data_IF_631802861294
#
_entry.id   IF_631802861294
#
_cell.length_a   1.000
_cell.length_b   1.000
_cell.length_c   1.000
_cell.angle_alpha   90.00
_cell.angle_beta   90.00
_cell.angle_gamma   90.00
#
_symmetry.space_group_name_H-M   'P 1'
#
loop_
_entity.id
_entity.type
_entity.pdbx_description
1 polymer ?
#
# COMPACT_ATOMS: atom_id res chain seq x y z
N UNK A 1 -12.01 9.80 -21.82
CA UNK A 1 -11.82 9.69 -21.06
C UNK A 1 -11.06 8.67 -20.26
N UNK A 2 -11.07 7.98 -20.97
CA UNK A 2 -9.93 6.73 -20.65
C UNK A 2 -8.38 7.48 -21.06
N UNK A 3 -8.24 7.92 -21.90
CA UNK A 3 -6.94 8.63 -22.42
C UNK A 3 -6.28 9.69 -21.61
N UNK A 4 -7.47 10.48 -20.99
CA UNK A 4 -7.17 11.70 -20.09
C UNK A 4 -6.81 11.33 -18.42
N UNK A 5 -7.38 9.81 -18.23
CA UNK A 5 -6.36 9.29 -16.83
C UNK A 5 -5.41 8.58 -17.01
N UNK A 6 -5.20 8.40 -18.74
CA UNK A 6 -3.22 7.31 -18.62
C UNK A 6 -2.47 9.23 -18.43
N UNK A 7 -3.02 10.27 -19.01
CA UNK A 7 -2.18 11.47 -19.20
C UNK A 7 -1.93 12.11 -18.09
N UNK A 8 -3.34 11.65 -16.69
CA UNK A 8 -2.82 12.56 -15.56
C UNK A 8 -1.95 11.77 -14.79
N UNK A 9 -2.36 10.45 -15.17
CA UNK A 9 -1.37 9.41 -14.13
C UNK A 9 0.15 9.32 -14.60
N UNK A 10 0.41 9.92 -16.10
CA UNK A 10 1.45 10.26 -16.41
C UNK A 10 2.04 11.19 -16.46
N UNK A 11 1.47 12.89 -15.88
CA UNK A 11 2.05 13.98 -15.96
C UNK A 11 2.05 13.75 -13.95
N UNK A 12 1.68 13.19 -13.30
CA UNK A 12 1.26 13.15 -12.28
C UNK A 12 2.54 12.48 -11.70
N UNK A 13 3.19 10.74 -12.24
CA UNK A 13 4.23 10.26 -12.22
C UNK A 13 5.33 10.84 -12.66
N UNK A 14 5.89 12.09 -13.77
CA UNK A 14 6.74 12.79 -13.92
C UNK A 14 6.87 13.67 -13.22
N UNK A 15 5.79 14.62 -12.40
CA UNK A 15 5.86 15.59 -11.72
C UNK A 15 6.80 15.54 -10.47
N UNK A 16 6.94 13.99 -10.12
CA UNK A 16 7.55 13.29 -8.73
C UNK A 16 9.09 13.12 -9.09
N UNK A 17 10.02 13.35 -10.31
CA UNK A 17 10.80 12.37 -10.11
C UNK A 17 11.76 13.43 -9.71
N UNK A 18 11.77 14.20 -8.85
CA UNK A 18 12.80 15.22 -8.59
C UNK A 18 13.39 15.24 -7.10
N UNK A 19 13.17 13.68 -5.98
CA UNK A 19 13.36 13.57 -4.46
C UNK A 19 13.69 11.73 -4.72
N UNK A 20 14.48 11.19 -3.85
CA UNK A 20 14.52 9.61 -3.58
C UNK A 20 13.13 8.91 -3.31
N UNK A 21 13.15 8.55 -4.54
CA UNK A 21 11.29 7.48 -4.37
C UNK A 21 11.83 6.27 -4.38
N UNK A 22 11.32 5.61 -4.56
CA UNK A 22 11.23 4.15 -4.45
C UNK A 22 10.04 3.81 -5.00
N UNK A 23 10.37 2.79 -6.30
CA UNK A 23 9.22 1.92 -6.89
C UNK A 23 9.28 0.52 -7.21
N UNK A 24 7.98 -0.25 -6.58
CA UNK A 24 8.30 -1.59 -6.62
C UNK A 24 7.15 -2.34 -6.53
N UNK A 25 6.80 -3.72 -6.34
CA UNK A 25 5.94 -4.13 -5.80
C UNK A 25 5.85 -4.98 -4.75
N UNK A 26 4.13 -5.19 -4.12
CA UNK A 26 4.22 -5.35 -2.93
C UNK A 26 2.97 -6.50 -2.59
N UNK A 27 3.53 -7.88 -2.66
CA UNK A 27 2.62 -9.40 -2.11
C UNK A 27 2.29 -9.71 -1.04
N UNK A 28 1.03 -10.17 -0.85
CA UNK A 28 1.10 -10.42 0.48
C UNK A 28 -0.43 -11.31 0.59
N UNK A 29 -1.06 -11.25 2.02
CA UNK A 29 -2.19 -11.67 2.19
C UNK A 29 -3.12 -10.62 2.53
N UNK A 30 -4.06 -11.17 2.62
CA UNK A 30 -5.41 -10.18 3.33
C UNK A 30 -6.66 -10.71 3.82
N UNK A 31 -6.97 -10.46 5.13
CA UNK A 31 -8.17 -11.67 5.56
C UNK A 31 -8.95 -9.96 6.85
N UNK A 32 -10.20 -10.73 6.94
CA UNK A 32 -11.43 -10.34 7.41
C UNK A 32 -11.78 -11.00 8.89
N UNK A 33 -11.60 -9.89 9.90
CA UNK A 33 -12.28 -10.83 10.88
C UNK A 33 -14.27 -11.43 11.17
N UNK A 34 -14.89 -11.09 9.91
CA UNK A 34 -16.53 -11.55 9.54
C UNK A 34 -16.53 -12.64 8.90
N UNK A 35 -15.63 -13.17 8.11
CA UNK A 35 -15.41 -14.24 7.48
C UNK A 35 -14.67 -15.24 7.52
N UNK A 36 -14.23 -15.47 8.91
CA UNK A 36 -13.17 -16.26 9.18
C UNK A 36 -11.70 -16.75 8.72
N UNK A 37 -11.03 -17.28 8.84
CA UNK A 37 -9.80 -17.64 8.50
C UNK A 37 -9.68 -17.85 7.21
N UNK A 38 -10.42 -16.93 6.20
CA UNK A 38 -10.30 -16.98 4.93
C UNK A 38 -9.21 -15.45 4.87
N UNK A 39 -8.25 -16.29 4.09
CA UNK A 39 -6.70 -15.53 3.55
C UNK A 39 -6.99 -14.95 2.36
N UNK A 40 -7.29 -13.85 1.69
CA UNK A 40 -7.05 -13.41 0.73
C UNK A 40 -5.74 -13.76 -0.01
N UNK A 41 -5.51 -12.65 -1.02
CA UNK A 41 -4.34 -12.25 -1.87
C UNK A 41 -4.02 -11.16 -2.05
N UNK A 42 -2.99 -10.80 -2.61
CA UNK A 42 -3.36 -8.97 -2.71
C UNK A 42 -1.87 -9.00 -3.42
N UNK A 43 -1.75 -8.36 -4.38
CA UNK A 43 -0.73 -7.61 -5.61
C UNK A 43 -0.42 -6.45 -5.81
N UNK A 44 0.16 -5.66 -5.36
CA UNK A 44 -0.27 -3.64 -5.37
C UNK A 44 1.31 -3.59 -6.11
N UNK A 45 1.42 -2.68 -6.90
CA UNK A 45 2.29 -1.74 -7.48
C UNK A 45 2.31 -0.44 -6.50
N UNK A 46 3.59 -0.32 -5.85
CA UNK A 46 4.50 0.65 -5.30
C UNK A 46 4.87 1.56 -5.08
N UNK A 47 4.60 2.77 -5.07
CA UNK A 47 5.44 4.06 -5.02
C UNK A 47 5.71 4.30 -3.44
N UNK A 48 7.20 4.80 -3.57
CA UNK A 48 7.29 6.01 -2.11
C UNK A 48 7.74 7.20 -2.60
N UNK A 49 7.41 8.36 -1.86
CA UNK A 49 7.70 9.34 -2.15
C UNK A 49 8.57 10.25 -0.71
N UNK A 50 9.66 10.49 -0.72
CA UNK A 50 10.53 10.48 0.62
C UNK A 50 9.83 12.28 0.69
N UNK A 51 9.63 12.44 2.33
CA UNK A 51 9.36 14.08 2.57
C UNK A 51 10.50 14.63 3.28
N UNK A 52 10.74 16.00 3.42
CA UNK A 52 11.93 16.53 4.34
C UNK A 52 11.97 15.79 5.87
N UNK A 53 12.95 14.87 5.95
CA UNK A 53 13.31 14.21 7.36
C UNK A 53 12.61 12.83 7.33
N UNK A 54 12.82 12.31 8.15
CA UNK A 54 12.61 11.09 8.45
C UNK A 54 10.73 10.60 8.25
N UNK A 55 10.12 11.03 7.33
CA UNK A 55 8.88 10.90 6.57
C UNK A 55 8.70 10.57 5.26
N UNK A 56 7.92 9.91 4.68
CA UNK A 56 7.40 9.59 3.19
C UNK A 56 5.96 9.45 3.19
N UNK A 57 5.12 9.18 1.56
CA UNK A 57 4.49 9.27 1.25
C UNK A 57 4.47 7.69 0.74
N UNK A 58 3.47 6.87 0.81
CA UNK A 58 3.67 5.87 0.25
C UNK A 58 2.18 5.43 -1.05
N UNK A 59 2.25 4.99 -2.00
CA UNK A 59 0.76 5.06 -3.06
C UNK A 59 0.99 3.46 -3.10
N UNK A 60 0.14 2.58 -3.25
CA UNK A 60 0.07 0.89 -3.67
C UNK A 60 -1.53 1.59 -4.24
N UNK A 61 -0.94 0.70 -5.48
CA UNK A 61 -2.30 0.36 -6.88
C UNK A 61 -2.16 -0.89 -6.60
N UNK A 62 -3.26 -1.72 -6.17
CA UNK A 62 -3.28 -3.23 -6.97
C UNK A 62 -4.81 -3.56 -6.85
N UNK A 63 -4.80 -5.10 -6.64
CA UNK A 63 -5.44 -6.37 -6.76
C UNK A 63 -5.80 -7.18 -5.58
N UNK A 64 -6.44 -7.23 -4.91
CA UNK A 64 -6.91 -8.08 -4.17
C UNK A 64 -8.10 -9.21 -4.43
N UNK A 65 -7.70 -10.38 -3.65
CA UNK A 65 -8.78 -11.29 -3.88
C UNK A 65 -9.12 -12.07 -2.36
N UNK A 66 -10.63 -11.98 -2.13
CA UNK A 66 -10.61 -12.30 -0.92
C UNK A 66 -12.37 -13.06 -0.90
N UNK A 67 -12.76 -13.79 -1.65
CA UNK A 67 -13.64 -14.50 -2.22
C UNK A 67 -14.33 -13.24 -3.44
N UNK A 68 -14.02 -12.23 -3.19
CA UNK A 68 -14.41 -11.29 -4.96
C UNK A 68 -13.31 -10.84 -5.16
N UNK A 69 -13.29 -10.07 -6.42
CA UNK A 69 -12.19 -9.14 -6.86
C UNK A 69 -12.43 -8.11 -6.95
N UNK A 70 -11.27 -7.17 -6.26
CA UNK A 70 -11.21 -5.87 -6.16
C UNK A 70 -9.93 -5.30 -6.02
N UNK A 71 -9.95 -4.20 -6.75
CA UNK A 71 -9.09 -3.14 -7.22
C UNK A 71 -9.03 -2.24 -6.02
N UNK A 72 -7.72 -1.81 -5.71
CA UNK A 72 -7.16 -1.20 -4.33
C UNK A 72 -6.66 -0.31 -5.13
N UNK A 73 -6.28 0.90 -3.79
CA UNK A 73 -5.90 2.22 -3.81
C UNK A 73 -5.70 2.43 -2.68
N UNK A 74 -4.55 2.19 -2.30
CA UNK A 74 -4.12 2.42 -0.26
C UNK A 74 -3.00 3.83 -0.62
N UNK A 75 -3.27 5.00 0.41
CA UNK A 75 -2.16 5.65 0.34
C UNK A 75 -1.51 5.84 2.00
N UNK A 76 -0.45 5.78 2.19
CA UNK A 76 0.23 5.76 3.60
C UNK A 76 0.95 7.18 3.82
N UNK A 77 0.81 7.54 5.03
CA UNK A 77 1.84 8.13 5.77
C UNK A 77 2.95 7.79 6.74
N UNK A 78 4.15 7.93 6.65
CA UNK A 78 4.80 6.72 7.47
C UNK A 78 6.17 7.73 8.30
N UNK A 79 6.06 7.85 9.03
CA UNK A 79 7.10 8.03 9.62
C UNK A 79 8.15 6.80 10.47
N UNK A 80 9.84 7.22 9.51
CA UNK A 80 10.47 6.13 9.56
C UNK A 80 11.16 6.37 10.97
N UNK A 81 11.76 5.20 11.37
CA UNK A 81 12.79 5.00 12.90
C UNK A 81 13.97 4.09 12.38
N UNK A 82 15.32 4.74 11.98
CA UNK A 82 16.49 3.73 11.77
C UNK A 82 16.83 2.78 13.10
N UNK A 83 17.01 1.21 12.89
CA UNK A 83 16.90 1.00 14.18
C UNK A 83 18.88 0.04 14.02
N UNK A 84 19.35 -0.26 13.29
CA UNK A 84 20.60 -0.04 13.19
C UNK A 84 21.26 -0.37 11.70
N UNK A 85 22.54 -0.01 10.85
CA UNK A 85 22.71 -0.40 9.97
C UNK A 85 21.87 0.44 8.74
N UNK A 86 21.42 -0.40 8.19
CA UNK A 86 20.90 -0.59 6.79
C UNK A 86 18.72 -0.81 7.02
N UNK A 87 18.70 -1.36 8.44
CA UNK A 87 17.59 -1.31 8.73
C UNK A 87 16.69 -0.41 9.47
N UNK A 88 15.51 -0.36 9.74
CA UNK A 88 14.62 0.88 9.40
C UNK A 88 13.38 -0.06 9.80
N UNK A 89 12.32 0.45 10.83
CA UNK A 89 11.12 0.60 10.65
C UNK A 89 10.31 1.74 10.93
N UNK A 90 9.11 1.39 10.03
CA UNK A 90 8.07 2.67 10.21
C UNK A 90 6.81 2.28 10.74
N UNK A 91 6.22 3.47 10.73
CA UNK A 91 4.82 3.36 10.98
C UNK A 91 3.61 4.85 10.76
N UNK A 92 2.27 4.47 10.50
CA UNK A 92 1.29 5.39 10.32
C UNK A 92 0.49 5.30 9.81
N UNK A 93 -0.54 6.36 9.35
CA UNK A 93 -1.82 6.47 9.22
C UNK A 93 -1.90 5.73 7.43
N UNK A 94 -2.70 4.92 7.67
CA UNK A 94 -3.18 4.89 5.78
C UNK A 94 -4.45 4.74 5.64
N UNK A 95 -4.84 5.10 4.32
CA UNK A 95 -6.14 5.60 4.29
C UNK A 95 -6.36 4.47 2.69
N UNK A 96 -7.02 3.24 2.46
CA UNK A 96 -7.73 2.54 1.47
C UNK A 96 -8.75 2.95 0.34
N UNK A 97 -9.01 2.94 -0.59
CA UNK A 97 -10.02 2.80 -1.42
C UNK A 97 -10.07 1.46 -2.05
N UNK A 98 -11.22 0.76 -2.37
CA UNK A 98 -11.17 -0.06 -2.84
C UNK A 98 -12.75 -0.21 -4.38
N UNK A 99 -12.55 -0.97 -4.78
CA UNK A 99 -13.91 -0.62 -6.43
C UNK A 99 -13.96 -2.62 -6.11
N UNK A 100 -14.94 -2.66 -5.96
CA UNK A 100 -16.05 -4.50 -6.17
C UNK A 100 -16.45 -4.12 -7.38
N UNK A 101 -17.05 -5.22 -8.23
CA UNK A 101 -17.60 -5.14 -9.34
C UNK A 101 -18.92 -5.18 -8.87
N UNK A 102 -19.32 -5.70 -8.38
CA UNK A 102 -20.69 -5.57 -7.39
C UNK A 102 -21.43 -5.08 -6.64
N UNK A 103 -20.82 -4.26 -5.89
CA UNK A 103 -21.18 -3.47 -5.21
C UNK A 103 -20.60 -2.00 -4.63
N UNK A 104 -19.70 -1.80 -5.79
CA UNK A 104 -18.93 -0.19 -5.51
C UNK A 104 -18.19 0.06 -4.86
N UNK A 105 -17.84 1.56 -4.59
CA UNK A 105 -16.18 2.11 -3.89
C UNK A 105 -17.10 1.62 -2.79
N UNK A 106 -16.13 1.96 -1.52
CA UNK A 106 -15.62 1.64 -0.23
C UNK A 106 -13.79 2.21 0.17
N UNK A 107 -14.30 2.53 1.18
CA UNK A 107 -13.06 3.31 2.40
C UNK A 107 -13.04 2.60 3.44
N UNK A 108 -11.87 2.61 3.61
CA UNK A 108 -11.28 1.92 4.67
C UNK A 108 -10.10 2.89 5.58
N UNK A 109 -10.10 3.36 6.55
CA UNK A 109 -8.83 3.82 7.28
C UNK A 109 -8.75 2.98 8.10
N UNK A 110 -7.09 3.09 8.44
CA UNK A 110 -6.32 2.18 9.53
C UNK A 110 -4.89 3.06 9.41
N UNK A 111 -3.93 2.00 9.98
CA UNK A 111 -2.40 1.92 10.06
C UNK A 111 -1.73 1.17 9.25
N UNK A 112 -0.40 1.04 9.28
CA UNK A 112 0.38 0.41 8.54
C UNK A 112 2.00 0.43 9.22
N UNK A 113 2.36 -0.32 9.45
CA UNK A 113 3.60 -0.45 10.14
C UNK A 113 4.21 -2.01 9.50
N UNK A 114 5.19 -1.55 9.78
CA UNK A 114 7.05 -2.58 9.21
C UNK A 114 8.09 -2.51 9.61
N UNK A 115 8.81 -3.15 8.85
CA UNK A 115 10.18 -2.85 8.87
C UNK A 115 11.04 -3.06 7.96
N UNK A 116 11.59 -2.14 7.17
CA UNK A 116 12.71 -2.30 5.67
C UNK A 116 14.02 -2.35 5.67
N UNK A 117 14.73 -3.17 4.58
CA UNK A 117 16.10 -2.98 5.00
C UNK A 117 16.35 -2.24 3.41
N UNK A 118 17.49 -1.44 3.45
CA UNK A 118 17.87 -0.50 2.50
C UNK A 118 19.35 -0.98 2.51
N UNK A 119 20.13 -2.13 1.77
CA UNK A 119 20.99 -1.60 1.52
C UNK A 119 21.82 -0.87 0.45
N UNK A 120 23.42 0.02 1.51
CA UNK A 120 24.34 1.01 0.62
C UNK A 120 24.40 1.09 -0.78
N UNK A 121 24.53 -0.92 -0.66
CA UNK A 121 25.36 -1.09 -2.05
C UNK A 121 24.71 -1.78 -2.82
N UNK A 122 23.47 -2.00 -2.81
CA UNK A 122 22.18 -2.08 -3.78
C UNK A 122 21.20 -1.25 -3.78
N UNK A 123 20.79 -0.64 -4.99
CA UNK A 123 19.61 -0.13 -5.29
C UNK A 123 18.22 -0.77 -4.88
N UNK A 124 18.34 -1.30 -4.13
CA UNK A 124 16.64 -2.15 -3.38
C UNK A 124 16.82 -1.69 -2.29
N UNK A 125 15.28 -2.01 -2.17
CA UNK A 125 14.39 -1.91 -0.97
C UNK A 125 13.72 -3.39 -0.52
N UNK A 126 14.05 -4.01 0.46
CA UNK A 126 12.93 -5.21 0.85
C UNK A 126 12.27 -4.52 2.01
N UNK A 127 11.17 -4.60 2.39
CA UNK A 127 10.46 -4.83 3.88
C UNK A 127 8.93 -5.59 3.44
N UNK A 128 8.91 -5.94 5.21
CA UNK A 128 7.78 -6.63 5.70
C UNK A 128 7.07 -5.78 6.04
N UNK A 129 5.34 -5.50 6.16
CA UNK A 129 4.66 -4.95 6.68
C UNK A 129 3.08 -5.53 6.81
N UNK A 130 2.70 -4.66 8.06
CA UNK A 130 1.13 -5.24 8.13
C UNK A 130 0.01 -3.81 8.22
N UNK A 131 -0.94 -3.84 7.69
CA UNK A 131 -1.74 -2.71 7.36
C UNK A 131 -3.40 -3.10 8.02
N UNK A 132 -3.28 -2.99 9.33
CA UNK A 132 -4.63 -2.85 9.72
C UNK A 132 -5.43 -2.19 9.60
N UNK A 133 -7.33 -2.32 9.26
CA UNK A 133 -7.74 -1.27 8.62
C UNK A 133 -9.13 -1.71 9.16
N UNK A 134 -9.89 -0.31 9.08
CA UNK A 134 -11.57 -0.73 9.24
C UNK A 134 -12.34 0.21 8.66
N UNK A 135 -12.93 -0.30 7.55
CA UNK A 135 -14.10 0.08 6.62
C UNK A 135 -15.14 -0.07 6.97
N UNK A 136 -15.64 1.53 6.72
CA UNK A 136 -16.97 2.24 7.00
C UNK A 136 -17.93 2.81 6.11
N UNK A 137 -17.41 2.87 4.51
CA UNK A 137 -18.67 2.79 3.36
C UNK A 137 -18.42 1.76 2.91
N UNK A 138 -19.04 0.80 2.95
CA UNK A 138 -19.64 -0.21 1.98
C UNK A 138 -21.04 -0.56 1.99
N UNK A 139 -21.71 -1.39 0.68
CA UNK A 139 -22.55 -2.46 0.70
C UNK A 139 -21.79 -3.53 1.16
N UNK A 140 -22.57 -4.09 2.06
CA UNK A 140 -22.34 -5.42 2.96
C UNK A 140 -21.20 -6.48 2.36
N UNK A 141 -20.82 -7.03 1.26
CA UNK A 141 -20.76 -8.04 0.26
C UNK A 141 -18.92 -7.54 -0.24
N UNK A 142 -17.82 -6.50 0.42
CA UNK A 142 -17.13 -6.01 -0.14
C UNK A 142 -15.98 -6.66 1.07
N UNK A 143 -15.22 -6.68 0.48
CA UNK A 143 -14.28 -7.61 1.13
C UNK A 143 -13.81 -7.15 2.48
N UNK A 144 -13.92 -6.65 3.32
CA UNK A 144 -13.64 -6.07 4.33
C UNK A 144 -14.43 -5.91 5.68
N UNK A 145 -15.78 -5.44 5.22
CA UNK A 145 -16.77 -5.37 5.59
C UNK A 145 -17.14 -5.25 7.44
N UNK A 146 -16.13 -4.44 7.75
CA UNK A 146 -15.61 -3.84 9.34
C UNK A 146 -14.14 -3.80 9.11
N UNK A 147 -13.40 -5.15 10.35
CA UNK A 147 -12.07 -4.97 10.76
C UNK A 147 -11.34 -5.79 9.86
N UNK A 148 -10.59 -5.12 8.91
CA UNK A 148 -9.53 -6.11 7.71
C UNK A 148 -8.13 -5.82 8.42
N UNK A 149 -7.28 -7.18 7.86
CA UNK A 149 -5.94 -6.22 7.95
C UNK A 149 -5.18 -7.34 6.66
N UNK A 150 -4.26 -6.96 6.25
CA UNK A 150 -3.61 -6.93 5.17
C UNK A 150 -1.68 -7.32 5.98
N UNK A 151 -0.89 -8.54 5.56
CA UNK A 151 0.53 -8.29 5.95
C UNK A 151 1.11 -8.68 4.15
N UNK A 152 2.52 -8.25 3.85
CA UNK A 152 2.94 -8.19 2.55
C UNK A 152 4.39 -8.05 2.75
N UNK A 153 4.91 -8.80 1.59
CA UNK A 153 6.28 -8.81 1.39
C UNK A 153 6.39 -7.36 0.18
N UNK A 154 7.55 -6.39 0.22
CA UNK A 154 7.65 -5.36 -0.81
C UNK A 154 8.98 -5.56 -1.39
N UNK A 155 9.27 -5.47 -2.65
CA UNK A 155 10.42 -4.85 -3.34
C UNK A 155 10.68 -4.35 -4.05
N UNK A 156 11.35 -3.25 -3.89
CA UNK A 156 11.38 -1.69 -4.24
C UNK A 156 12.69 -1.62 -4.97
N UNK A 157 12.76 -0.82 -6.22
CA UNK A 157 14.07 -0.01 -6.88
C UNK A 157 14.26 1.44 -6.72
N UNK A 158 15.29 1.96 -5.85
CA UNK A 158 15.45 2.93 -5.47
C UNK A 158 16.09 4.22 -6.72
N UNK A 159 15.33 5.08 -6.79
CA UNK A 159 15.34 5.97 -7.98
C UNK A 159 16.03 6.78 -6.85
N UNK A 160 17.54 7.17 -7.49
CA UNK A 160 18.33 8.13 -6.99
C UNK A 160 18.02 9.65 -8.19
#
# INVERSE_FOLDING_TARGET
MKKLLLVLVAVLGLSFAANAQNIGGRFGGVGTSKNGANVGYNAELSYQHYLSGPNRLEFDLGFSRNNDNYVNFAIGYHWLFPIAGDFSWFIGPAVNLGYCNNDGFGLAVGAQGGAEWNPKNAPIQLAVDARPVYEFLLPDHCAYNGFGYGVAFSVRYRIH
#
